data_IF_493226633623
#
_entry.id   IF_493226633623
#
_cell.length_a   1.000
_cell.length_b   1.000
_cell.length_c   1.000
_cell.angle_alpha   90.00
_cell.angle_beta   90.00
_cell.angle_gamma   90.00
#
_symmetry.space_group_name_H-M   'P 1'
#
loop_
_entity.id
_entity.type
_entity.pdbx_description
1 polymer ?
#
# COMPACT_ATOMS: atom_id res chain seq x y z
N UNK A 1 -37.07 12.31 -12.58
CA UNK A 1 -36.81 11.23 -12.36
C UNK A 1 -36.61 9.92 -12.87
N UNK A 2 -36.07 10.05 -13.99
CA UNK A 2 -36.51 8.54 -15.00
C UNK A 2 -36.57 7.27 -13.79
N UNK A 3 -37.57 6.84 -14.61
CA UNK A 3 -37.44 5.33 -14.22
C UNK A 3 -36.69 4.37 -14.10
N UNK A 4 -36.26 3.79 -13.41
CA UNK A 4 -34.96 2.70 -13.33
C UNK A 4 -35.78 1.39 -15.02
N UNK A 5 -35.19 0.82 -15.75
CA UNK A 5 -35.35 0.18 -16.92
C UNK A 5 -35.77 -1.00 -16.33
N UNK A 6 -37.19 -1.61 -17.00
CA UNK A 6 -37.53 -2.74 -16.33
C UNK A 6 -36.91 -4.06 -16.40
N UNK A 7 -35.89 -4.47 -15.47
CA UNK A 7 -35.09 -5.47 -15.56
C UNK A 7 -35.96 -6.82 -15.53
N UNK A 8 -35.86 -7.80 -16.74
CA UNK A 8 -37.07 -8.67 -16.65
C UNK A 8 -36.20 -10.07 -16.40
N UNK A 9 -34.96 -9.76 -15.60
CA UNK A 9 -34.37 -11.33 -15.31
C UNK A 9 -32.51 -10.92 -14.56
N UNK A 10 -32.26 -11.97 -14.48
CA UNK A 10 -30.28 -12.15 -14.51
C UNK A 10 -30.24 -11.34 -16.07
N UNK A 11 -28.74 -10.50 -15.74
CA UNK A 11 -28.36 -10.16 -17.03
C UNK A 11 -27.45 -10.45 -18.00
N UNK A 12 -27.14 -11.70 -17.18
CA UNK A 12 -26.64 -13.32 -18.04
C UNK A 12 -27.46 -14.28 -18.99
N UNK A 13 -27.97 -14.54 -17.74
CA UNK A 13 -29.15 -15.89 -18.53
C UNK A 13 -30.47 -15.85 -18.84
N UNK A 14 -30.88 -14.43 -18.64
CA UNK A 14 -32.82 -14.25 -18.17
C UNK A 14 -33.20 -15.29 -17.88
N UNK A 15 -32.24 -15.26 -16.22
CA UNK A 15 -33.50 -16.14 -15.03
C UNK A 15 -34.07 -14.97 -14.64
N UNK A 16 -35.60 -15.15 -14.57
CA UNK A 16 -36.77 -13.97 -13.32
C UNK A 16 -36.18 -14.32 -12.08
N UNK A 17 -35.66 -15.16 -11.30
CA UNK A 17 -34.54 -14.67 -10.21
C UNK A 17 -33.46 -14.01 -10.19
N UNK A 18 -33.09 -13.08 -9.07
CA UNK A 18 -32.31 -11.92 -8.46
C UNK A 18 -31.86 -12.24 -7.30
N UNK A 19 -30.66 -11.68 -6.98
CA UNK A 19 -30.07 -11.37 -5.69
C UNK A 19 -30.65 -9.38 -5.63
N UNK A 20 -31.40 -9.25 -4.79
CA UNK A 20 -31.41 -7.86 -4.26
C UNK A 20 -29.98 -6.99 -4.03
N UNK A 21 -29.30 -7.77 -2.76
CA UNK A 21 -27.99 -8.03 -1.92
C UNK A 21 -27.18 -7.50 -2.76
N UNK A 22 -27.14 -8.01 -4.40
CA UNK A 22 -25.86 -7.88 -5.10
C UNK A 22 -26.61 -6.35 -5.98
N UNK A 23 -28.03 -6.40 -6.56
CA UNK A 23 -28.09 -5.32 -7.20
C UNK A 23 -28.62 -3.89 -6.10
N UNK A 24 -28.37 -4.39 -5.16
CA UNK A 24 -27.98 -2.85 -4.87
C UNK A 24 -26.76 -2.88 -4.17
N UNK A 25 -25.62 -3.32 -4.04
CA UNK A 25 -24.65 -3.39 -3.52
C UNK A 25 -23.90 -3.07 -5.23
N UNK A 26 -23.77 -3.25 -6.54
CA UNK A 26 -23.24 -3.42 -7.65
C UNK A 26 -24.14 -2.97 -8.60
N UNK A 27 -25.60 -2.90 -8.18
CA UNK A 27 -26.26 -2.28 -9.95
C UNK A 27 -26.26 -3.53 -10.83
N UNK A 28 -26.14 -4.37 -10.29
CA UNK A 28 -26.00 -6.39 -11.23
C UNK A 28 -27.41 -6.60 -10.96
N UNK A 29 -27.85 -7.39 -11.85
CA UNK A 29 -29.31 -7.98 -11.67
C UNK A 29 -28.30 -9.55 -11.80
N UNK A 30 -28.17 -10.42 -10.83
CA UNK A 30 -27.61 -11.83 -11.19
C UNK A 30 -28.58 -12.89 -10.23
N UNK A 31 -28.84 -14.00 -11.14
CA UNK A 31 -29.62 -15.18 -10.75
C UNK A 31 -28.55 -15.99 -9.48
N UNK A 32 -28.58 -16.59 -8.71
CA UNK A 32 -27.74 -17.48 -7.76
C UNK A 32 -26.83 -18.10 -8.73
N UNK A 33 -27.27 -19.05 -9.56
CA UNK A 33 -25.85 -19.50 -10.52
C UNK A 33 -25.27 -18.76 -11.09
N UNK A 34 -25.33 -17.35 -11.84
CA UNK A 34 -24.69 -16.57 -12.36
C UNK A 34 -23.57 -15.98 -11.38
N UNK A 35 -24.17 -15.32 -10.26
CA UNK A 35 -23.91 -15.02 -8.75
C UNK A 35 -22.46 -15.72 -8.72
N UNK A 36 -22.72 -16.86 -8.31
CA UNK A 36 -21.39 -17.70 -7.96
C UNK A 36 -20.49 -17.92 -8.83
N UNK A 37 -20.61 -17.92 -10.04
CA UNK A 37 -19.01 -17.82 -11.12
C UNK A 37 -18.28 -16.13 -11.12
N UNK A 38 -18.97 -15.09 -10.23
CA UNK A 38 -18.38 -14.12 -9.83
C UNK A 38 -17.33 -14.26 -8.62
N UNK A 39 -16.10 -13.61 -8.66
CA UNK A 39 -15.64 -13.72 -7.75
C UNK A 39 -15.50 -12.83 -6.66
N UNK A 40 -15.54 -12.50 -5.78
CA UNK A 40 -15.82 -11.45 -4.65
C UNK A 40 -14.34 -11.14 -4.05
N UNK A 41 -13.77 -10.12 -4.00
CA UNK A 41 -11.74 -9.91 -3.58
C UNK A 41 -12.50 -8.63 -2.13
N UNK A 42 -11.49 -8.72 -1.37
CA UNK A 42 -11.64 -7.66 -0.34
C UNK A 42 -10.61 -6.58 -0.57
N UNK A 43 -11.09 -5.36 -0.28
CA UNK A 43 -10.77 -4.34 -0.43
C UNK A 43 -9.22 -4.12 -0.77
N UNK A 44 -8.60 -4.65 0.51
CA UNK A 44 -6.79 -5.20 0.20
C UNK A 44 -6.83 -5.36 -1.52
N UNK A 45 -6.92 -6.62 -1.60
CA UNK A 45 -6.60 -7.08 -3.13
C UNK A 45 -7.03 -6.31 -4.27
N UNK A 46 -8.47 -5.51 -4.01
CA UNK A 46 -8.71 -4.59 -4.80
C UNK A 46 -8.00 -3.43 -5.12
N UNK A 47 -7.43 -2.85 -3.59
CA UNK A 47 -6.02 -1.79 -3.92
C UNK A 47 -4.91 -2.15 -4.29
N UNK A 48 -4.61 -3.46 -4.21
CA UNK A 48 -3.15 -3.88 -4.53
C UNK A 48 -2.89 -4.61 -5.99
N UNK A 49 -4.02 -5.38 -6.30
CA UNK A 49 -3.63 -5.92 -7.93
C UNK A 49 -4.34 -4.77 -8.75
N UNK A 50 -5.41 -3.93 -8.93
CA UNK A 50 -5.59 -3.49 -9.44
C UNK A 50 -5.34 -1.81 -9.56
N UNK A 51 -4.40 -1.53 -8.73
CA UNK A 51 -3.87 -0.04 -8.42
C UNK A 51 -5.41 1.45 -8.25
N UNK A 52 -6.02 0.38 -7.64
CA UNK A 52 -7.18 1.48 -7.06
C UNK A 52 -7.36 2.08 -5.84
N UNK A 53 -7.47 3.38 -6.11
CA UNK A 53 -7.57 4.02 -4.21
C UNK A 53 -9.13 3.64 -3.80
N UNK A 54 -9.00 4.65 -2.76
CA UNK A 54 -10.56 4.35 -1.68
C UNK A 54 -11.52 5.34 -2.77
N UNK A 55 -10.87 6.15 -3.10
CA UNK A 55 -12.07 7.05 -4.48
C UNK A 55 -12.33 6.23 -5.42
N UNK A 56 -11.69 5.88 -6.21
CA UNK A 56 -11.85 4.97 -6.89
C UNK A 56 -13.09 3.98 -6.79
N UNK A 57 -12.59 2.68 -5.77
CA UNK A 57 -13.53 2.09 -4.84
C UNK A 57 -15.27 1.89 -4.54
N UNK A 58 -15.07 3.70 -3.73
CA UNK A 58 -16.19 3.99 -3.52
C UNK A 58 -17.21 4.38 -4.98
N UNK A 59 -17.03 4.26 -6.33
CA UNK A 59 -17.95 4.10 -7.55
C UNK A 59 -18.31 2.59 -7.62
N UNK A 60 -17.61 2.17 -7.20
CA UNK A 60 -17.53 0.31 -7.80
C UNK A 60 -18.95 -0.73 -7.48
N UNK A 61 -18.71 -0.05 -5.73
CA UNK A 61 -19.84 -0.51 -4.67
C UNK A 61 -19.75 -1.75 -4.25
N UNK A 62 -20.17 -2.37 -2.72
CA UNK A 62 -19.28 -3.13 -2.30
C UNK A 62 -20.52 -3.70 -1.62
N UNK A 63 -20.32 -5.04 -1.08
CA UNK A 63 -20.79 -5.82 -0.04
C UNK A 63 -20.10 -5.99 1.07
N UNK A 64 -20.72 -5.58 2.47
CA UNK A 64 -19.81 -5.46 3.85
C UNK A 64 -20.32 -7.22 4.31
N UNK A 65 -19.26 -8.01 5.37
CA UNK A 65 -19.31 -9.07 5.61
C UNK A 65 -18.48 -8.56 7.30
N UNK A 66 -19.48 -9.65 7.78
CA UNK A 66 -18.63 -9.74 9.16
C UNK A 66 -17.07 -10.09 8.82
N UNK A 67 -16.15 -9.19 9.61
CA UNK A 67 -14.82 -9.37 9.74
C UNK A 67 -14.31 -10.77 9.97
N UNK A 68 -14.00 -11.58 9.16
CA UNK A 68 -13.54 -13.08 9.42
C UNK A 68 -12.49 -13.30 10.78
N UNK A 69 -11.72 -12.26 11.29
CA UNK A 69 -10.52 -12.42 12.16
C UNK A 69 -11.87 -12.40 13.63
N UNK A 70 -12.43 -10.92 14.11
CA UNK A 70 -13.11 -10.66 15.25
C UNK A 70 -14.81 -9.89 14.52
N UNK A 71 -15.61 -10.28 15.02
CA UNK A 71 -17.09 -9.89 14.59
C UNK A 71 -16.75 -8.32 14.86
N UNK A 72 -16.00 -7.74 16.51
CA UNK A 72 -16.21 -6.55 17.04
C UNK A 72 -14.93 -5.49 16.24
N UNK A 73 -14.57 -6.01 14.99
CA UNK A 73 -13.73 -5.06 13.93
C UNK A 73 -14.56 -4.49 12.91
N UNK A 74 -13.89 -3.65 12.20
CA UNK A 74 -14.92 -3.18 11.15
C UNK A 74 -14.99 -4.28 9.89
N UNK A 75 -16.28 -3.99 10.08
CA UNK A 75 -17.15 -4.75 9.05
C UNK A 75 -15.86 -4.94 7.72
N UNK A 76 -15.58 -6.43 6.77
CA UNK A 76 -14.92 -6.56 5.51
C UNK A 76 -15.60 -5.93 4.37
N UNK A 77 -15.10 -5.58 3.51
CA UNK A 77 -16.09 -4.88 1.84
C UNK A 77 -15.48 -5.65 1.10
N UNK A 78 -16.44 -6.13 0.55
CA UNK A 78 -16.14 -7.19 -0.60
C UNK A 78 -16.54 -6.60 -2.06
N UNK A 79 -15.76 -6.56 -3.00
CA UNK A 79 -16.49 -5.98 -4.10
C UNK A 79 -15.78 -7.41 -5.34
N UNK A 80 -16.84 -6.97 -6.56
CA UNK A 80 -16.77 -7.54 -7.49
C UNK A 80 -15.60 -7.78 -8.66
N UNK A 81 -15.09 -9.01 -8.57
CA UNK A 81 -13.58 -8.90 -9.35
C UNK A 81 -14.01 -8.23 -10.60
N UNK A 82 -14.63 -8.31 -11.40
CA UNK A 82 -14.87 -8.02 -12.70
C UNK A 82 -15.38 -6.32 -13.27
N UNK A 83 -15.78 -6.13 -11.92
CA UNK A 83 -16.31 -4.55 -12.06
C UNK A 83 -15.11 -3.54 -11.54
N UNK A 84 -13.92 -4.57 -10.43
CA UNK A 84 -12.88 -3.38 -9.81
C UNK A 84 -11.80 -3.75 -11.03
N UNK A 85 -11.91 -4.45 -11.97
CA UNK A 85 -11.21 -4.91 -13.21
C UNK A 85 -11.17 -3.82 -14.44
N UNK A 86 -12.90 -3.54 -14.48
CA UNK A 86 -13.17 -2.82 -15.41
C UNK A 86 -13.18 -1.48 -15.00
N UNK A 87 -12.84 -0.67 -13.65
CA UNK A 87 -12.60 0.46 -12.93
C UNK A 87 -11.53 0.36 -13.50
N UNK A 88 -10.19 -0.06 -13.11
CA UNK A 88 -8.66 -0.17 -13.66
C UNK A 88 -8.75 -0.12 -15.15
N UNK A 89 -8.90 -0.95 -15.65
CA UNK A 89 -8.72 -0.83 -17.07
C UNK A 89 -9.43 0.44 -17.86
N UNK A 90 -10.66 1.17 -16.91
CA UNK A 90 -10.81 2.65 -17.56
C UNK A 90 -9.99 3.90 -16.52
N UNK A 91 -9.51 3.58 -15.59
CA UNK A 91 -8.77 4.58 -15.24
C UNK A 91 -7.19 4.49 -16.07
N UNK A 92 -6.68 3.39 -16.27
CA UNK A 92 -5.10 3.05 -16.90
C UNK A 92 -5.41 2.76 -18.31
N UNK A 93 -5.87 2.80 -18.99
CA UNK A 93 -6.27 2.67 -20.03
C UNK A 93 -5.68 1.20 -20.73
N UNK A 94 -6.55 0.21 -20.54
CA UNK A 94 -7.11 -1.36 -20.56
C UNK A 94 -5.17 -1.84 -19.72
N UNK A 95 -5.49 -2.93 -20.14
CA UNK A 95 -4.34 -3.96 -19.57
C UNK A 95 -2.86 -3.01 -19.68
N UNK A 96 -2.52 -2.85 -20.95
CA UNK A 96 -1.02 -2.43 -21.31
C UNK A 96 -1.06 -1.13 -20.00
N UNK A 97 -2.27 -0.55 -19.94
CA UNK A 97 -1.58 0.88 -18.91
C UNK A 97 -1.99 0.57 -17.31
N UNK A 98 -2.30 -0.71 -17.33
CA UNK A 98 -2.51 -1.10 -15.54
C UNK A 98 -1.01 -1.63 -15.43
N UNK A 99 0.07 -2.70 -16.55
CA UNK A 99 0.89 -2.94 -16.25
C UNK A 99 1.95 -1.70 -16.14
N UNK A 100 1.76 -1.06 -17.03
CA UNK A 100 2.77 0.43 -16.80
C UNK A 100 2.85 1.15 -15.79
N UNK A 101 1.54 1.06 -15.06
CA UNK A 101 1.69 1.64 -14.13
C UNK A 101 1.80 1.17 -12.71
N UNK A 102 2.03 -0.13 -12.77
CA UNK A 102 2.60 -1.45 -11.65
C UNK A 102 4.26 -1.25 -11.66
N UNK A 103 4.86 -1.37 -13.24
CA UNK A 103 6.37 -0.89 -13.02
C UNK A 103 6.75 0.49 -12.36
N UNK A 104 6.26 1.81 -12.96
CA UNK A 104 6.62 2.35 -12.41
C UNK A 104 6.24 2.44 -10.69
N UNK A 105 5.01 1.77 -10.02
CA UNK A 105 4.58 2.14 -8.57
C UNK A 105 6.27 0.90 -8.26
N UNK A 106 6.76 -0.01 -8.64
CA UNK A 106 7.85 -0.68 -8.38
C UNK A 106 9.29 0.22 -8.06
N UNK A 107 8.72 1.35 -9.63
CA UNK A 107 10.20 1.60 -9.55
C UNK A 107 10.57 2.69 -8.10
N UNK A 108 9.38 3.68 -8.10
CA UNK A 108 9.25 4.40 -6.99
C UNK A 108 9.67 4.12 -5.54
N UNK A 109 9.09 3.35 -5.56
CA UNK A 109 9.32 2.20 -4.35
C UNK A 109 11.12 1.76 -4.46
N UNK A 110 11.50 0.78 -5.25
CA UNK A 110 13.19 1.12 -5.66
C UNK A 110 13.67 2.34 -5.29
N UNK A 111 13.41 3.17 -6.04
CA UNK A 111 14.29 4.87 -5.62
C UNK A 111 14.01 5.47 -4.71
N UNK A 112 12.81 5.19 -3.67
CA UNK A 112 12.66 5.82 -2.85
C UNK A 112 13.61 4.61 -1.32
N UNK A 113 13.40 3.55 -1.69
CA UNK A 113 14.02 2.34 -0.78
C UNK A 113 15.73 3.44 -0.67
N UNK A 114 16.61 3.45 -1.37
CA UNK A 114 17.80 3.34 -2.07
C UNK A 114 18.23 4.71 -1.87
N UNK A 115 17.22 5.87 -1.68
CA UNK A 115 16.83 7.24 -0.85
C UNK A 115 17.39 7.36 0.47
N UNK A 116 16.87 6.42 1.05
CA UNK A 116 16.26 6.05 2.89
C UNK A 116 17.83 5.41 2.73
N UNK A 117 17.93 4.45 2.22
CA UNK A 117 19.62 3.78 2.33
C UNK A 117 20.46 4.95 2.25
N UNK A 118 20.59 5.68 1.53
CA UNK A 118 22.17 6.73 0.90
C UNK A 118 21.84 7.84 2.36
N UNK A 119 20.68 8.26 2.55
CA UNK A 119 20.26 9.06 4.02
C UNK A 119 20.97 8.66 5.44
N UNK A 120 20.78 7.20 5.33
CA UNK A 120 20.64 6.62 7.01
C UNK A 120 23.05 5.80 6.97
N UNK A 121 23.45 5.72 5.73
CA UNK A 121 24.59 5.65 5.74
C UNK A 121 25.84 6.99 5.71
N UNK A 122 24.71 8.21 4.85
CA UNK A 122 25.67 9.37 5.50
C UNK A 122 25.20 9.83 7.00
N UNK A 123 24.37 9.18 7.52
CA UNK A 123 24.37 9.68 8.96
C UNK A 123 25.27 8.46 9.82
N UNK A 124 25.42 7.32 9.61
CA UNK A 124 26.16 6.41 10.31
C UNK A 124 27.68 6.95 10.12
N UNK A 125 28.28 7.68 8.47
CA UNK A 125 29.48 7.79 8.33
C UNK A 125 29.68 9.40 9.05
N UNK A 126 28.40 9.87 9.30
CA UNK A 126 29.03 11.67 10.07
C UNK A 126 29.10 10.74 11.42
N UNK A 127 28.13 9.76 11.91
CA UNK A 127 28.41 9.70 13.40
C UNK A 127 30.24 9.31 13.54
N UNK A 128 30.16 7.94 12.87
CA UNK A 128 31.44 7.27 12.95
C UNK A 128 32.85 8.57 13.09
N UNK A 129 32.69 10.06 12.20
CA UNK A 129 33.60 10.77 11.75
C UNK A 129 33.64 11.94 13.17
N UNK A 130 32.18 11.83 13.69
CA UNK A 130 32.37 12.93 15.07
C UNK A 130 33.21 12.00 16.17
N UNK A 131 32.63 10.65 16.35
CA UNK A 131 33.13 9.49 17.40
C UNK A 131 35.07 9.89 16.86
N UNK A 132 35.52 9.27 15.96
CA UNK A 132 37.13 9.44 15.47
C UNK A 132 37.46 10.51 15.89
N UNK A 133 36.72 11.78 15.58
CA UNK A 133 37.51 12.76 15.52
C UNK A 133 37.88 13.59 17.38
N UNK A 134 36.31 12.42 18.14
CA UNK A 134 36.23 12.64 19.96
C UNK A 134 37.75 11.96 20.46
N UNK A 135 37.33 10.77 20.29
CA UNK A 135 38.97 9.82 20.41
C UNK A 135 39.99 10.69 20.35
N UNK A 136 40.06 11.13 18.97
CA UNK A 136 41.74 11.86 18.48
C UNK A 136 41.91 12.90 19.49
N UNK A 137 40.97 13.90 19.72
CA UNK A 137 41.20 14.68 20.73
C UNK A 137 41.01 14.58 22.66
N UNK A 138 40.60 13.38 22.98
CA UNK A 138 40.88 12.58 24.28
C UNK A 138 42.67 12.02 24.15
N UNK A 139 42.68 11.38 22.79
CA UNK A 139 44.24 10.85 23.09
C UNK A 139 45.28 11.84 22.91
N UNK A 140 44.77 13.23 22.57
CA UNK A 140 46.02 14.10 22.08
C UNK A 140 45.96 15.29 23.70
N UNK A 141 44.65 15.16 24.59
CA UNK A 141 44.86 15.47 25.59
C UNK A 141 45.39 14.90 26.67
N UNK A 142 45.68 13.52 26.68
CA UNK A 142 46.16 12.34 27.15
C UNK A 142 47.93 12.88 27.33
N UNK A 143 48.34 12.99 25.84
CA UNK A 143 49.50 12.80 25.26
C UNK A 143 50.10 14.11 26.00
N UNK A 144 49.69 15.36 26.30
CA UNK A 144 49.98 16.75 26.67
C UNK A 144 50.18 16.67 28.11
N UNK A 145 49.68 15.64 28.92
CA UNK A 145 49.15 15.29 30.54
C UNK A 145 50.46 14.53 30.91
N UNK A 146 50.72 13.62 29.92
CA UNK A 146 52.28 13.23 30.31
C UNK A 146 53.36 13.71 29.64
N UNK A 147 53.32 14.49 28.34
CA UNK A 147 54.67 15.90 28.14
C UNK A 147 55.49 15.99 29.58
N UNK A 148 54.39 16.68 30.39
CA UNK A 148 54.45 17.62 31.52
C UNK A 148 55.00 16.90 32.75
N UNK A 149 56.00 16.22 32.77
CA UNK A 149 56.05 15.24 33.92
C UNK A 149 57.38 15.28 34.33
N UNK A 150 58.56 15.86 33.15
CA UNK A 150 59.73 15.96 33.02
C UNK A 150 60.38 16.92 33.39
N UNK A 151 59.74 18.31 33.46
CA UNK A 151 60.94 19.34 34.25
C UNK A 151 60.78 19.88 35.12
N UNK A 152 60.64 19.30 36.49
CA UNK A 152 60.95 19.52 37.68
C UNK A 152 62.25 18.37 37.76
N UNK A 153 62.79 18.79 37.40
CA UNK A 153 64.54 17.58 37.86
C UNK A 153 66.03 18.51 38.12
N UNK A 154 65.99 19.75 37.98
CA UNK A 154 67.19 20.85 38.31
C UNK A 154 66.79 21.79 39.54
N UNK A 155 67.17 21.85 40.70
CA UNK A 155 68.59 22.48 41.04
C UNK A 155 68.54 22.48 42.63
N UNK A 156 69.62 22.25 42.79
CA UNK A 156 70.92 22.34 44.38
C UNK A 156 69.86 22.38 45.87
#
# INVERSE_FOLDING_TARGET
MSAPPAVRGCSICGNLSFSQEWYKAFGVVFCNGCKAQEELIPKSTAKQLYLLTDGDLKKVGSIQKENPHKKEWNPMRLYMQSQVEEASYKKYGGFDGVQEARRQQLDLQAASRMKRKAVEAKKETSKDTRMNNLKQRINDDMRLQSGSADEDVETI
#
